data_IF_051030999662
#
_entry.id   IF_051030999662
#
_cell.length_a   1.000
_cell.length_b   1.000
_cell.length_c   1.000
_cell.angle_alpha   90.00
_cell.angle_beta   90.00
_cell.angle_gamma   90.00
#
_symmetry.space_group_name_H-M   'P 1'
#
loop_
_entity.id
_entity.type
_entity.pdbx_description
1 polymer ?
#
# COMPACT_ATOMS: atom_id res chain seq x y z
N UNK A 1 71.27 43.87 -33.18
CA UNK A 1 70.11 43.46 -34.90
C UNK A 1 69.82 41.59 -34.17
N UNK A 2 68.22 41.42 -34.27
CA UNK A 2 67.74 40.30 -33.90
C UNK A 2 67.88 39.35 -35.25
N UNK A 3 67.92 37.90 -35.32
CA UNK A 3 67.65 37.30 -34.12
C UNK A 3 67.18 35.79 -35.02
N UNK A 4 68.04 34.80 -34.46
CA UNK A 4 67.80 33.53 -35.00
C UNK A 4 66.57 33.07 -34.61
N UNK A 5 65.74 32.63 -36.08
CA UNK A 5 64.67 32.18 -36.11
C UNK A 5 65.05 30.35 -36.08
N UNK A 6 64.26 29.37 -35.51
CA UNK A 6 63.78 28.14 -35.98
C UNK A 6 64.22 27.35 -35.21
N UNK A 7 64.21 26.60 -34.28
CA UNK A 7 64.15 25.10 -33.89
C UNK A 7 62.98 25.22 -32.73
N UNK A 8 61.48 24.13 -33.07
CA UNK A 8 60.82 24.08 -31.86
C UNK A 8 61.44 23.04 -31.15
N UNK A 9 61.22 22.84 -30.00
CA UNK A 9 61.80 21.97 -29.14
C UNK A 9 61.10 20.72 -29.07
N UNK A 10 61.52 19.52 -28.99
CA UNK A 10 60.26 18.06 -29.70
C UNK A 10 59.34 18.09 -28.80
N UNK A 11 58.09 17.73 -29.09
CA UNK A 11 57.25 17.10 -28.19
C UNK A 11 57.07 16.47 -27.93
N UNK A 12 57.78 16.14 -26.19
CA UNK A 12 58.01 14.83 -25.62
C UNK A 12 56.49 14.38 -25.42
N UNK A 13 56.68 12.66 -25.30
CA UNK A 13 55.17 12.28 -25.03
C UNK A 13 55.01 12.52 -23.38
N UNK A 14 55.74 12.71 -22.39
CA UNK A 14 55.80 13.35 -21.31
C UNK A 14 54.87 14.57 -21.11
N UNK A 15 55.00 15.45 -22.04
CA UNK A 15 54.30 16.78 -22.06
C UNK A 15 52.87 16.45 -22.73
N UNK A 16 52.32 15.36 -23.22
CA UNK A 16 51.22 15.44 -23.75
C UNK A 16 50.86 14.72 -22.32
N UNK A 17 50.48 14.22 -21.54
CA UNK A 17 50.68 13.59 -20.22
C UNK A 17 50.36 14.28 -19.12
N UNK A 18 50.45 15.95 -19.28
CA UNK A 18 50.39 16.63 -18.33
C UNK A 18 49.14 17.45 -18.59
N UNK A 19 48.36 17.15 -19.57
CA UNK A 19 47.25 18.15 -19.87
C UNK A 19 45.95 17.58 -19.58
N UNK A 20 45.63 16.60 -18.80
CA UNK A 20 44.00 16.20 -18.40
C UNK A 20 43.84 15.31 -17.62
N UNK A 21 44.42 15.63 -16.20
CA UNK A 21 44.25 14.80 -14.88
C UNK A 21 42.82 15.63 -13.88
N UNK A 22 41.92 16.59 -14.58
CA UNK A 22 41.19 16.51 -14.47
C UNK A 22 39.97 15.77 -15.26
N UNK A 23 40.34 15.56 -16.35
CA UNK A 23 38.98 14.75 -17.45
C UNK A 23 39.04 13.39 -17.08
N UNK A 24 40.01 12.71 -16.62
CA UNK A 24 40.20 10.87 -16.46
C UNK A 24 39.43 11.38 -14.72
N UNK A 25 39.83 12.13 -14.36
CA UNK A 25 38.58 11.88 -12.88
C UNK A 25 37.38 12.33 -13.02
N UNK A 26 36.80 13.45 -13.85
CA UNK A 26 35.60 13.65 -14.48
C UNK A 26 34.76 12.01 -14.89
N UNK A 27 35.81 11.16 -15.70
CA UNK A 27 35.08 10.46 -16.39
C UNK A 27 34.90 9.15 -15.29
N UNK A 28 35.95 8.71 -14.67
CA UNK A 28 35.96 7.84 -13.67
C UNK A 28 34.76 7.90 -12.63
N UNK A 29 34.40 9.52 -12.17
CA UNK A 29 33.00 9.76 -11.64
C UNK A 29 32.15 9.67 -11.88
N UNK A 30 32.12 10.07 -13.42
CA UNK A 30 30.44 10.05 -14.14
C UNK A 30 30.41 8.65 -14.25
N UNK A 31 31.21 8.04 -14.61
CA UNK A 31 31.66 6.32 -14.77
C UNK A 31 30.86 5.79 -13.52
N UNK A 32 31.46 5.91 -12.87
CA UNK A 32 30.92 5.67 -11.25
C UNK A 32 29.73 5.96 -10.86
N UNK A 33 28.96 7.26 -10.83
CA UNK A 33 27.85 7.32 -10.29
C UNK A 33 26.54 6.87 -11.31
N UNK A 34 27.22 6.96 -12.91
CA UNK A 34 26.05 6.53 -13.83
C UNK A 34 25.82 4.84 -13.66
N UNK A 35 27.28 4.14 -12.99
CA UNK A 35 26.94 2.94 -13.00
C UNK A 35 26.16 2.43 -11.53
N UNK A 36 26.35 2.96 -10.76
CA UNK A 36 25.27 3.12 -9.15
C UNK A 36 24.02 3.77 -9.53
N UNK A 37 23.67 4.78 -10.30
CA UNK A 37 22.64 5.16 -9.98
C UNK A 37 21.48 4.54 -11.23
N UNK A 38 22.41 3.75 -12.31
CA UNK A 38 22.07 2.92 -13.24
C UNK A 38 21.36 1.52 -12.22
N UNK A 39 22.22 0.72 -11.68
CA UNK A 39 22.16 -0.50 -10.58
C UNK A 39 20.87 0.16 -9.56
N UNK A 40 21.20 1.63 -9.14
CA UNK A 40 19.84 1.89 -8.12
C UNK A 40 18.66 1.50 -8.82
N UNK A 41 18.60 2.84 -10.31
CA UNK A 41 17.13 2.53 -10.79
C UNK A 41 16.71 0.96 -11.12
N UNK A 42 17.41 0.42 -11.55
CA UNK A 42 16.94 -0.83 -12.10
C UNK A 42 16.55 -1.70 -10.60
N UNK A 43 17.64 -1.86 -9.57
CA UNK A 43 16.86 -2.16 -8.40
C UNK A 43 15.57 -1.96 -7.99
N UNK A 44 15.12 -0.51 -8.24
CA UNK A 44 13.98 0.18 -7.67
C UNK A 44 12.75 -0.48 -8.18
N UNK A 45 13.28 -0.48 -9.93
CA UNK A 45 12.16 -0.96 -11.06
C UNK A 45 11.93 -2.41 -10.98
N UNK A 46 12.73 -3.29 -10.32
CA UNK A 46 12.55 -4.45 -10.50
C UNK A 46 11.91 -4.68 -8.70
N UNK A 47 12.37 -3.89 -7.61
CA UNK A 47 11.24 -4.07 -6.60
C UNK A 47 10.14 -3.14 -6.71
N UNK A 48 9.74 -2.37 -7.64
CA UNK A 48 8.54 -1.97 -8.01
C UNK A 48 7.43 -3.11 -8.96
N UNK A 49 8.41 -3.69 -9.69
CA UNK A 49 7.63 -4.99 -10.56
C UNK A 49 7.52 -6.46 -9.62
N UNK A 50 8.68 -6.74 -8.86
CA UNK A 50 8.15 -7.99 -7.27
C UNK A 50 7.11 -7.40 -6.32
N UNK A 51 6.73 -6.14 -6.48
CA UNK A 51 5.40 -6.20 -5.12
C UNK A 51 4.55 -6.26 -5.54
N UNK A 52 4.10 -6.40 -7.24
CA UNK A 52 2.79 -6.45 -7.94
C UNK A 52 2.62 -8.59 -8.21
N UNK A 53 3.67 -9.06 -6.99
CA UNK A 53 2.80 -10.29 -6.81
C UNK A 53 1.51 -10.11 -5.49
N UNK A 54 0.31 -9.74 -6.28
CA UNK A 54 -1.17 -10.00 -5.85
C UNK A 54 -1.40 -10.77 -6.04
N UNK A 55 -1.79 -11.58 -4.67
CA UNK A 55 -1.78 -12.51 -4.21
C UNK A 55 -3.28 -12.59 -4.98
N UNK A 56 -3.81 -13.41 -5.76
CA UNK A 56 -5.29 -13.81 -6.11
C UNK A 56 -6.20 -13.73 -4.81
N UNK A 57 -7.29 -12.80 -4.57
CA UNK A 57 -7.92 -12.37 -3.57
C UNK A 57 -8.63 -13.91 -3.34
N UNK A 58 -8.13 -14.95 -2.05
CA UNK A 58 -8.86 -15.98 -2.04
C UNK A 58 -10.92 -15.49 -1.75
N UNK A 59 -11.20 -16.18 -2.65
CA UNK A 59 -12.59 -15.19 -3.01
C UNK A 59 -13.62 -15.16 -1.50
N UNK A 60 -13.15 -13.89 -1.03
CA UNK A 60 -13.77 -13.59 0.04
C UNK A 60 -15.09 -14.03 0.12
N UNK A 61 -15.84 -14.78 1.14
CA UNK A 61 -17.31 -15.06 1.45
C UNK A 61 -17.96 -13.53 2.09
N UNK A 62 -19.03 -13.03 1.16
CA UNK A 62 -19.55 -11.79 1.49
C UNK A 62 -20.09 -12.42 3.06
N UNK A 63 -20.02 -11.47 4.15
CA UNK A 63 -20.85 -11.36 5.01
C UNK A 63 -21.98 -11.14 5.25
N UNK A 64 -22.38 -10.34 4.36
CA UNK A 64 -23.59 -9.98 4.24
C UNK A 64 -24.52 -10.80 3.53
N UNK A 65 -25.12 -11.58 3.65
CA UNK A 65 -26.24 -12.39 2.48
C UNK A 65 -28.01 -12.20 2.35
N UNK A 66 -28.15 -12.62 1.32
CA UNK A 66 -29.56 -12.40 0.58
C UNK A 66 -30.43 -12.79 1.95
N UNK A 67 -31.43 -11.87 2.17
CA UNK A 67 -32.61 -12.40 3.02
C UNK A 67 -33.92 -12.21 2.21
N UNK A 68 -34.63 -13.47 2.99
CA UNK A 68 -35.88 -13.32 1.94
C UNK A 68 -36.75 -12.47 2.65
N UNK A 69 -38.02 -11.71 2.49
CA UNK A 69 -38.60 -10.72 2.51
C UNK A 69 -39.81 -11.08 3.69
N UNK A 70 -39.33 -12.19 4.08
CA UNK A 70 -40.53 -13.17 5.04
C UNK A 70 -40.62 -12.31 6.52
N UNK A 71 -41.70 -12.48 7.17
CA UNK A 71 -41.65 -11.52 8.34
C UNK A 71 -41.85 -12.49 9.33
N UNK A 72 -40.84 -12.64 10.06
CA UNK A 72 -40.59 -13.39 11.36
C UNK A 72 -40.07 -12.70 12.14
N UNK A 73 -40.49 -12.01 13.07
CA UNK A 73 -39.75 -11.38 14.25
C UNK A 73 -38.80 -12.02 15.12
N UNK A 74 -37.71 -11.18 15.71
CA UNK A 74 -36.76 -12.19 16.18
C UNK A 74 -36.43 -10.68 17.33
N UNK A 75 -36.27 -10.60 18.39
CA UNK A 75 -35.57 -9.92 19.73
C UNK A 75 -34.03 -10.14 19.46
N UNK A 76 -33.61 -9.60 19.21
CA UNK A 76 -32.12 -9.07 19.75
C UNK A 76 -31.47 -8.85 21.10
N UNK A 77 -30.61 -9.14 21.99
CA UNK A 77 -30.31 -8.67 23.01
C UNK A 77 -28.84 -8.14 23.32
N UNK A 78 -28.50 -6.80 23.68
CA UNK A 78 -27.05 -6.90 24.20
C UNK A 78 -26.75 -6.08 25.21
N UNK A 79 -26.67 -6.96 26.30
CA UNK A 79 -26.62 -6.28 28.29
C UNK A 79 -28.48 -5.84 28.13
N UNK A 80 -28.54 -4.46 28.49
CA UNK A 80 -29.93 -4.12 28.90
C UNK A 80 -30.55 -3.68 27.23
N UNK A 81 -29.91 -3.29 26.30
CA UNK A 81 -30.42 -2.83 24.86
C UNK A 81 -31.07 -4.41 24.54
N UNK A 82 -31.84 -4.01 24.25
CA UNK A 82 -32.97 -4.53 22.73
C UNK A 82 -33.44 -4.32 21.52
N UNK A 83 -33.53 -5.17 20.29
CA UNK A 83 -33.75 -4.82 18.96
C UNK A 83 -34.29 -5.34 18.69
N UNK A 84 -35.65 -5.29 17.65
CA UNK A 84 -36.99 -6.12 17.15
C UNK A 84 -35.70 -6.12 15.63
N UNK A 85 -35.61 -7.54 14.71
CA UNK A 85 -35.58 -7.12 13.70
C UNK A 85 -36.47 -8.03 12.68
N UNK A 86 -36.59 -7.76 11.71
CA UNK A 86 -37.92 -8.41 10.36
C UNK A 86 -38.00 -9.63 10.40
N UNK A 87 -36.45 -10.67 10.49
CA UNK A 87 -36.07 -12.03 10.57
C UNK A 87 -34.63 -12.13 11.26
N UNK A 88 -34.60 -13.61 11.11
CA UNK A 88 -33.39 -14.08 11.82
C UNK A 88 -32.11 -14.01 10.70
N UNK A 89 -33.04 -13.73 9.84
CA UNK A 89 -31.33 -13.49 8.50
C UNK A 89 -31.09 -11.85 8.74
N UNK A 90 -31.71 -11.07 9.01
CA UNK A 90 -31.54 -9.92 9.31
C UNK A 90 -31.10 -9.66 9.80
N UNK A 91 -31.13 -9.84 11.15
CA UNK A 91 -30.36 -10.32 12.77
C UNK A 91 -28.82 -10.81 12.02
N UNK A 92 -28.24 -11.45 11.78
CA UNK A 92 -27.79 -12.00 11.09
C UNK A 92 -26.59 -11.11 10.37
N UNK A 93 -27.42 -10.48 9.36
CA UNK A 93 -26.60 -9.27 8.54
C UNK A 93 -26.08 -8.30 9.27
N UNK A 94 -26.62 -8.08 10.16
CA UNK A 94 -26.60 -6.67 11.19
C UNK A 94 -25.51 -6.89 12.34
N UNK A 95 -25.84 -8.38 12.73
CA UNK A 95 -24.30 -8.53 13.63
C UNK A 95 -23.23 -9.14 12.69
N UNK A 96 -23.12 -9.03 11.57
CA UNK A 96 -21.75 -9.15 10.73
C UNK A 96 -21.29 -8.29 10.37
N UNK A 97 -22.06 -6.97 9.76
CA UNK A 97 -21.91 -5.82 9.56
C UNK A 97 -21.21 -4.36 10.84
N UNK A 98 -22.28 -5.14 11.74
CA UNK A 98 -22.06 -4.24 13.36
C UNK A 98 -21.58 -4.76 14.44
N UNK A 99 -20.07 -5.31 13.95
CA UNK A 99 -19.25 -6.27 15.19
C UNK A 99 -19.34 -5.59 16.14
N UNK A 100 -19.25 -4.67 16.70
CA UNK A 100 -19.00 -3.68 17.77
C UNK A 100 -20.36 -3.79 18.69
N UNK A 101 -21.31 -3.26 17.88
CA UNK A 101 -22.90 -3.00 18.32
C UNK A 101 -23.76 -4.59 18.08
N UNK A 102 -23.21 -5.54 18.10
CA UNK A 102 -23.83 -6.98 17.63
C UNK A 102 -24.83 -7.31 18.97
N UNK A 103 -25.58 -8.11 18.81
CA UNK A 103 -26.89 -8.41 19.40
C UNK A 103 -26.36 -9.87 19.54
N UNK A 104 -25.75 -10.46 20.97
CA UNK A 104 -25.29 -11.70 20.49
C UNK A 104 -26.58 -13.29 21.33
N UNK A 105 -27.36 -12.27 21.40
CA UNK A 105 -28.24 -13.02 22.29
C UNK A 105 -29.94 -12.44 21.18
N UNK A 106 -30.12 -14.21 20.97
CA UNK A 106 -31.71 -13.81 19.46
C UNK A 106 -32.66 -14.64 20.15
N UNK A 107 -33.76 -13.81 20.55
CA UNK A 107 -34.85 -14.68 21.38
C UNK A 107 -35.98 -14.14 19.77
N UNK A 108 -36.41 -15.86 19.76
CA UNK A 108 -38.03 -15.67 18.52
C UNK A 108 -38.80 -14.85 18.91
N UNK A 109 -39.25 -14.09 17.87
CA UNK A 109 -40.82 -13.37 18.85
C UNK A 109 -40.28 -11.59 18.49
N UNK A 110 -41.41 -11.00 18.49
CA UNK A 110 -41.16 -9.28 18.95
C UNK A 110 -40.55 -9.11 20.31
N UNK A 111 -39.57 -7.75 19.55
CA UNK A 111 -39.24 -7.44 21.91
C UNK A 111 -40.70 -7.25 21.98
N UNK A 112 -40.41 -7.23 23.72
CA UNK A 112 -40.86 -6.35 24.63
C UNK A 112 -41.30 -4.96 24.49
N UNK A 113 -42.60 -4.68 25.06
CA UNK A 113 -42.79 -3.02 24.61
C UNK A 113 -41.86 -2.27 25.86
N UNK A 114 -41.15 -1.60 25.28
CA UNK A 114 -39.74 -0.82 26.64
C UNK A 114 -41.30 0.06 27.08
N UNK A 115 -41.32 -0.29 28.80
CA UNK A 115 -42.08 0.25 30.20
C UNK A 115 -41.94 1.38 30.03
N UNK A 116 -43.07 2.39 30.38
CA UNK A 116 -42.43 3.59 30.61
C UNK A 116 -41.95 4.12 31.78
N UNK A 117 -41.13 5.26 31.92
CA UNK A 117 -40.38 5.67 32.80
C UNK A 117 -41.24 5.84 33.84
N UNK A 118 -40.58 5.11 35.00
CA UNK A 118 -41.23 5.00 36.47
C UNK A 118 -40.89 6.16 36.78
N UNK A 119 -41.90 7.13 37.27
CA UNK A 119 -41.86 8.52 37.79
C UNK A 119 -41.27 8.69 39.75
#
# INVERSE_FOLDING_TARGET
>A
TWQDSGSSPPLSINYIKREQPRLIVQINFYSCIMRNTTIIFFAFLACILLVSAEEAPAAEVPCVRPCTRHFQPVCGKQGRKSRQFSNACMWKNHNCENTEDAYPDMEPGPCPPKSPPTE
#
